data_IF_668653994340
#
_entry.id   IF_668653994340
#
_cell.length_a   1.000
_cell.length_b   1.000
_cell.length_c   1.000
_cell.angle_alpha   90.00
_cell.angle_beta   90.00
_cell.angle_gamma   90.00
#
_symmetry.space_group_name_H-M   'P 1'
#
loop_
_entity.id
_entity.type
_entity.pdbx_description
1 polymer ?
#
# COMPACT_ATOMS: atom_id res chain seq x y z
N UNK A 1 -15.58 5.81 4.99
CA UNK A 1 -15.04 5.03 4.41
C UNK A 1 -15.54 5.06 2.87
N UNK A 2 -14.79 4.88 1.82
CA UNK A 2 -14.92 5.32 0.24
C UNK A 2 -14.61 4.29 -0.24
N UNK A 3 -15.31 4.00 -1.43
CA UNK A 3 -14.62 2.69 -2.59
C UNK A 3 -13.13 3.62 -2.89
N UNK A 4 -12.35 2.87 -3.53
CA UNK A 4 -10.91 2.90 -4.02
C UNK A 4 -10.57 1.63 -4.83
N UNK A 5 -9.71 2.72 -5.57
CA UNK A 5 -9.15 1.74 -7.38
C UNK A 5 -10.18 0.96 -8.09
N UNK A 6 -9.47 0.67 -9.49
CA UNK A 6 -10.88 -0.46 -10.03
C UNK A 6 -11.90 -0.95 -9.54
N UNK A 7 -13.24 -0.64 -9.52
CA UNK A 7 -14.13 -1.63 -8.70
C UNK A 7 -15.29 -2.23 -9.98
N UNK A 8 -16.59 -3.10 -9.90
CA UNK A 8 -17.51 -3.82 -10.98
C UNK A 8 -18.20 -2.60 -11.83
N UNK A 9 -17.00 -1.85 -12.66
CA UNK A 9 -17.83 -1.49 -13.49
C UNK A 9 -18.54 0.12 -13.34
N UNK A 10 -18.17 0.61 -12.29
CA UNK A 10 -18.92 2.28 -10.69
C UNK A 10 -18.62 3.35 -11.78
N UNK A 11 -17.70 3.32 -12.67
CA UNK A 11 -17.21 4.69 -13.26
C UNK A 11 -16.54 5.83 -12.29
N UNK A 12 -16.52 6.96 -12.57
CA UNK A 12 -15.91 8.04 -12.10
C UNK A 12 -16.00 7.88 -10.20
N UNK A 13 -17.22 7.42 -9.61
CA UNK A 13 -17.51 7.57 -8.33
C UNK A 13 -16.88 6.49 -7.72
N UNK A 14 -16.68 5.31 -7.70
CA UNK A 14 -16.20 3.80 -7.15
C UNK A 14 -15.36 3.38 -8.35
N UNK A 15 -14.45 3.74 -9.07
CA UNK A 15 -13.41 3.25 -10.04
C UNK A 15 -11.91 4.01 -9.83
N UNK A 16 -12.22 4.83 -9.14
CA UNK A 16 -10.72 5.77 -9.07
C UNK A 16 -10.15 5.61 -7.65
N UNK A 17 -8.89 5.84 -7.83
CA UNK A 17 -7.57 5.75 -6.54
C UNK A 17 -7.20 7.20 -5.78
N UNK A 18 -7.94 7.56 -5.34
CA UNK A 18 -7.78 8.68 -4.33
C UNK A 18 -7.22 8.94 -3.32
N UNK A 19 -6.29 7.77 -2.84
CA UNK A 19 -5.65 7.76 -1.51
C UNK A 19 -4.59 9.06 -1.61
N UNK A 20 -4.12 9.60 -2.81
CA UNK A 20 -2.76 10.49 -2.69
C UNK A 20 -3.65 12.18 -3.03
N UNK A 21 -4.40 12.03 -2.62
CA UNK A 21 -5.57 13.44 -2.89
C UNK A 21 -5.91 13.28 -0.98
N UNK A 22 -6.01 12.66 -0.70
CA UNK A 22 -6.60 12.77 0.99
C UNK A 22 -5.30 13.11 1.69
N UNK A 23 -4.09 12.12 1.58
CA UNK A 23 -3.14 11.82 1.87
C UNK A 23 -2.12 13.61 1.81
N UNK A 24 -2.52 14.25 0.83
CA UNK A 24 -2.18 15.68 0.62
C UNK A 24 -2.13 16.69 1.83
N UNK A 25 -4.10 16.38 2.28
CA UNK A 25 -4.28 16.98 3.59
C UNK A 25 -3.70 17.03 4.77
N UNK A 26 -3.24 18.09 5.43
CA UNK A 26 -2.45 17.93 6.64
C UNK A 26 -3.70 17.89 7.74
N UNK A 27 -3.44 16.83 8.84
CA UNK A 27 -4.30 16.48 9.61
C UNK A 27 -5.71 14.94 9.15
N UNK A 28 -5.61 15.05 8.01
CA UNK A 28 -5.96 13.60 7.46
C UNK A 28 -5.37 12.63 8.01
N UNK A 29 -5.82 11.39 8.44
CA UNK A 29 -5.28 9.81 8.37
C UNK A 29 -5.93 9.57 7.40
N UNK A 30 -5.10 8.52 6.95
CA UNK A 30 -5.40 7.87 5.27
C UNK A 30 -4.69 6.01 5.54
N UNK A 31 -6.00 5.54 5.82
CA UNK A 31 -5.57 4.03 5.84
C UNK A 31 -6.35 3.27 4.41
N UNK A 32 -5.47 1.94 3.81
CA UNK A 32 -6.03 1.28 2.79
C UNK A 32 -5.31 0.23 3.39
N UNK A 33 -6.67 -0.84 4.08
CA UNK A 33 -6.53 -2.16 4.26
C UNK A 33 -6.37 -3.02 3.23
N UNK A 34 -5.59 -3.94 3.20
CA UNK A 34 -5.19 -5.22 2.00
C UNK A 34 -5.99 -6.80 2.35
N UNK A 35 -6.56 -6.89 3.37
CA UNK A 35 -6.87 -8.05 3.83
C UNK A 35 -7.64 -7.82 4.98
N UNK A 36 -9.17 -9.13 5.45
CA UNK A 36 -9.95 -9.15 6.41
C UNK A 36 -9.24 -8.43 7.83
N UNK A 37 -8.37 -8.71 7.78
CA UNK A 37 -7.50 -8.81 9.55
C UNK A 37 -7.39 -7.03 9.25
N UNK A 38 -6.26 -6.63 8.70
CA UNK A 38 -6.54 -5.12 8.66
C UNK A 38 -8.00 -4.06 8.01
N UNK A 39 -8.08 -4.79 7.87
CA UNK A 39 -9.74 -4.13 7.94
C UNK A 39 -10.46 -3.73 8.54
N UNK A 40 -10.81 -5.14 9.36
CA UNK A 40 -11.48 -4.93 10.67
C UNK A 40 -10.49 -4.28 12.11
N UNK A 41 -9.23 -4.56 11.86
CA UNK A 41 -8.19 -3.61 13.05
C UNK A 41 -8.19 -2.38 12.88
N UNK A 42 -7.59 -2.04 11.69
CA UNK A 42 -7.51 -0.30 11.50
C UNK A 42 -9.04 0.30 11.37
N UNK A 43 -10.46 -0.53 10.88
CA UNK A 43 -11.50 0.41 11.21
C UNK A 43 -11.66 0.53 12.76
N UNK A 44 -11.48 -0.05 13.59
CA UNK A 44 -11.72 -0.04 15.18
C UNK A 44 -10.83 0.85 15.70
N UNK A 45 -9.28 0.96 15.14
CA UNK A 45 -8.32 1.84 15.46
C UNK A 45 -9.12 3.21 14.88
N UNK A 46 -9.70 3.40 13.93
CA UNK A 46 -9.82 4.40 13.34
C UNK A 46 -11.01 4.93 13.68
N UNK A 47 -12.18 4.25 14.58
CA UNK A 47 -12.91 4.79 15.15
C UNK A 47 -12.63 5.28 16.95
N UNK A 48 -11.76 4.57 17.14
CA UNK A 48 -11.45 5.15 18.33
C UNK A 48 -9.75 6.54 18.41
N UNK A 49 -9.88 6.76 16.90
CA UNK A 49 -8.62 7.88 17.17
C UNK A 49 -9.47 9.33 17.09
N UNK A 50 -9.14 10.05 17.69
CA UNK A 50 -9.33 11.20 18.15
C UNK A 50 -9.15 12.32 16.59
N UNK A 51 -8.23 11.82 15.80
CA UNK A 51 -8.32 12.60 14.52
C UNK A 51 -9.26 12.11 13.29
N UNK A 52 -9.98 12.69 12.53
CA UNK A 52 -10.09 12.11 11.52
C UNK A 52 -9.46 11.13 10.60
N UNK A 53 -9.90 9.79 10.52
CA UNK A 53 -9.37 9.19 9.57
C UNK A 53 -10.48 8.67 8.25
N UNK A 54 -9.47 8.21 7.00
CA UNK A 54 -10.55 7.74 6.13
C UNK A 54 -9.65 6.75 5.95
N UNK A 55 -11.23 5.30 5.67
CA UNK A 55 -10.77 4.39 5.45
C UNK A 55 -11.18 4.08 3.84
N UNK A 56 -10.14 4.01 2.90
CA UNK A 56 -9.98 3.59 1.38
C UNK A 56 -9.65 2.52 1.20
N UNK A 57 -11.14 1.79 0.57
CA UNK A 57 -11.36 0.09 0.34
C UNK A 57 -11.66 -0.31 -0.83
N UNK A 58 -11.27 -1.12 -1.38
CA UNK A 58 -11.16 -1.60 -2.41
C UNK A 58 -12.70 -2.65 -2.47
N UNK A 59 -13.81 -2.41 -3.31
CA UNK A 59 -15.23 -3.14 -3.39
C UNK A 59 -14.73 -4.27 -3.94
N UNK A 60 -13.80 -5.24 -4.86
CA UNK A 60 -13.10 -6.29 -5.03
C UNK A 60 -12.98 -7.23 -3.92
N UNK A 61 -12.64 -6.65 -2.56
CA UNK A 61 -12.13 -7.03 -1.86
C UNK A 61 -13.35 -7.22 -0.72
N UNK A 62 -14.59 -7.10 -0.97
CA UNK A 62 -15.57 -7.31 0.01
C UNK A 62 -16.42 -8.37 0.31
N UNK A 63 -15.75 -9.75 -0.56
CA UNK A 63 -15.65 -11.00 -1.26
C UNK A 63 -15.00 -12.10 -0.40
N UNK A 64 -13.56 -11.12 0.39
CA UNK A 64 -12.50 -11.81 0.55
C UNK A 64 -12.35 -12.46 2.04
N UNK A 65 -12.11 -13.46 1.94
CA UNK A 65 -11.88 -14.21 3.74
C UNK A 65 -10.73 -14.22 4.15
N UNK A 66 -10.68 -14.20 5.50
CA UNK A 66 -9.53 -14.44 6.10
C UNK A 66 -9.46 -14.86 7.54
N UNK A 67 -8.62 -15.56 8.05
CA UNK A 67 -8.37 -15.87 9.06
C UNK A 67 -8.62 -14.38 10.22
N UNK A 68 -9.45 -13.92 10.93
CA UNK A 68 -9.62 -13.40 12.04
C UNK A 68 -9.51 -13.84 13.42
N UNK A 69 -9.26 -13.18 14.48
CA UNK A 69 -8.53 -13.82 16.08
C UNK A 69 -10.50 -13.16 16.73
N UNK A 70 -10.99 -13.70 16.93
CA UNK A 70 -11.47 -14.35 18.25
C UNK A 70 -11.58 -12.53 19.19
N UNK A 71 -12.44 -12.20 19.34
CA UNK A 71 -12.85 -10.89 20.56
C UNK A 71 -11.96 -9.22 19.73
N UNK A 72 -11.13 -8.92 21.18
CA UNK A 72 -10.78 -7.36 20.21
C UNK A 72 -9.02 -7.31 19.78
N UNK A 73 -9.34 -6.58 18.67
CA UNK A 73 -7.48 -6.14 18.29
C UNK A 73 -8.05 -5.29 17.73
N UNK A 74 -6.72 -4.40 17.52
CA UNK A 74 -6.60 -2.67 16.86
C UNK A 74 -5.02 -3.40 16.19
N UNK A 75 -5.22 -3.19 14.89
CA UNK A 75 -4.18 -2.76 14.01
C UNK A 75 -3.57 -1.19 13.80
N UNK A 76 -2.23 -0.84 14.67
CA UNK A 76 -2.17 0.74 14.53
C UNK A 76 -2.17 1.14 13.41
N UNK A 77 -2.67 2.55 13.28
CA UNK A 77 -2.18 3.58 11.79
C UNK A 77 -1.06 3.92 12.66
N UNK A 78 -0.64 3.52 11.18
CA UNK A 78 0.83 4.52 10.85
C UNK A 78 2.30 3.63 11.10
N UNK A 79 1.37 2.13 11.03
CA UNK A 79 2.91 0.98 11.29
C UNK A 79 1.98 0.14 9.53
N UNK A 80 3.51 0.02 9.03
CA UNK A 80 3.50 -0.92 8.16
C UNK A 80 3.23 -2.81 8.74
N UNK A 81 3.28 -3.26 7.61
CA UNK A 81 3.65 -4.86 8.33
C UNK A 81 4.53 -5.73 6.77
N UNK A 82 5.92 -6.21 7.98
CA UNK A 82 6.11 -7.30 6.58
C UNK A 82 5.58 -8.66 6.33
N UNK A 83 5.04 -8.35 4.99
CA UNK A 83 4.15 -9.48 5.26
C UNK A 83 4.89 -10.97 4.13
N UNK A 84 5.85 -10.93 4.10
CA UNK A 84 7.29 -11.82 3.28
C UNK A 84 8.40 -11.13 4.22
N UNK A 85 9.43 -11.68 4.20
CA UNK A 85 10.62 -11.60 4.53
C UNK A 85 11.43 -11.78 3.38
N UNK A 86 12.35 -10.97 2.93
CA UNK A 86 13.09 -11.22 2.05
C UNK A 86 14.72 -10.51 1.68
N UNK A 87 15.70 -10.84 1.04
CA UNK A 87 16.97 -10.06 1.44
C UNK A 87 17.51 -9.46 -0.09
N UNK A 88 16.86 -9.29 -1.42
CA UNK A 88 17.12 -9.37 -2.62
C UNK A 88 16.82 -7.63 -3.22
N UNK A 89 15.32 -7.40 -2.90
CA UNK A 89 14.63 -6.51 -2.94
C UNK A 89 13.45 -6.19 -2.20
N UNK A 90 13.62 -4.95 -1.76
CA UNK A 90 12.31 -4.71 -0.85
C UNK A 90 10.96 -4.04 -2.12
N UNK A 91 9.87 -4.90 -1.79
CA UNK A 91 8.18 -4.25 -2.59
C UNK A 91 7.67 -3.74 -1.26
N UNK A 92 7.04 -2.32 -1.81
CA UNK A 92 6.51 -1.36 -0.80
C UNK A 92 5.06 -1.29 -1.88
N UNK A 93 4.13 -2.21 -0.99
CA UNK A 93 2.64 -1.55 -1.60
C UNK A 93 1.64 -1.53 -0.60
N UNK A 94 0.36 -1.53 -0.88
CA UNK A 94 -0.85 -0.85 -0.44
C UNK A 94 -2.14 -1.11 -0.94
N UNK A 95 -3.12 -1.49 0.04
CA UNK A 95 -4.36 -1.92 -0.46
C UNK A 95 -4.71 -3.37 -1.30
N UNK A 96 -5.37 -3.18 -2.36
CA UNK A 96 -5.52 -4.30 -3.39
C UNK A 96 -4.84 -4.54 -3.89
N UNK A 97 -3.88 -4.15 -4.31
CA UNK A 97 -2.54 -4.16 -5.13
C UNK A 97 -1.71 -5.34 -4.40
N UNK A 98 -1.61 -5.26 -3.69
CA UNK A 98 -0.76 -5.64 -2.72
C UNK A 98 -0.72 -7.56 -3.08
N UNK A 99 -2.23 -7.80 -3.34
CA UNK A 99 -2.16 -9.26 -3.86
C UNK A 99 -1.64 -9.53 -5.26
N UNK A 100 -1.46 -8.57 -6.20
CA UNK A 100 0.02 -8.76 -7.47
C UNK A 100 1.21 -8.79 -7.07
N UNK A 101 1.37 -8.08 -5.79
CA UNK A 101 2.66 -7.64 -5.37
C UNK A 101 2.93 -9.31 -4.86
N UNK A 102 1.97 -10.03 -3.73
CA UNK A 102 2.30 -11.38 -3.59
C UNK A 102 2.31 -12.58 -4.84
N UNK A 103 1.63 -12.05 -6.02
CA UNK A 103 2.17 -12.72 -7.32
C UNK A 103 3.47 -12.99 -7.65
N UNK A 104 3.72 -11.35 -7.88
CA UNK A 104 4.97 -11.27 -8.57
C UNK A 104 6.14 -11.76 -7.97
N UNK A 105 6.22 -11.83 -6.05
CA UNK A 105 7.13 -12.12 -5.60
C UNK A 105 7.56 -14.30 -5.67
N UNK A 106 6.23 -14.47 -5.63
CA UNK A 106 6.45 -15.93 -6.01
C UNK A 106 7.29 -16.09 -7.40
N UNK A 107 6.73 -15.14 -8.49
CA UNK A 107 7.13 -15.60 -9.51
C UNK A 107 8.88 -15.65 -9.72
N UNK A 108 9.27 -14.53 -8.93
CA UNK A 108 10.70 -14.01 -8.89
C UNK A 108 11.26 -14.85 -8.40
N UNK A 109 10.66 -15.26 -7.18
CA UNK A 109 11.23 -16.86 -6.33
C UNK A 109 11.87 -18.10 -7.17
N UNK A 110 11.50 -18.36 -8.17
CA UNK A 110 11.21 -19.58 -9.25
C UNK A 110 12.91 -19.18 -9.79
N UNK A 111 13.23 -17.76 -10.00
CA UNK A 111 14.38 -17.26 -10.59
C UNK A 111 15.11 -16.93 -9.33
N UNK A 112 14.87 -17.26 -8.54
CA UNK A 112 16.22 -17.40 -7.15
C UNK A 112 15.67 -15.68 -6.77
N UNK A 113 14.96 -14.69 -6.73
CA UNK A 113 15.70 -13.53 -6.31
C UNK A 113 14.19 -13.73 -4.85
N UNK A 114 14.81 -13.41 -3.30
CA UNK A 114 14.43 -13.24 -2.40
C UNK A 114 13.23 -11.74 -2.28
N UNK A 115 12.20 -11.59 -2.26
CA UNK A 115 11.51 -10.23 -1.89
C UNK A 115 11.22 -10.36 -0.49
N UNK A 116 11.39 -8.67 0.30
CA UNK A 116 11.00 -8.22 1.33
C UNK A 116 9.28 -7.49 0.84
N UNK A 117 8.37 -8.09 1.25
CA UNK A 117 7.09 -7.56 1.28
C UNK A 117 6.22 -6.51 2.23
N UNK A 118 6.65 -4.93 2.00
CA UNK A 118 5.83 -4.13 2.64
C UNK A 118 5.02 -4.45 2.37
N UNK A 119 3.20 -4.14 3.40
CA UNK A 119 2.29 -3.47 3.46
C UNK A 119 2.42 -2.13 4.19
N UNK A 120 1.92 -0.99 3.36
CA UNK A 120 1.97 0.15 4.81
C UNK A 120 0.58 0.13 5.24
N UNK A 121 -0.12 -0.34 5.18
CA UNK A 121 -1.69 -0.21 5.74
C UNK A 121 -2.33 1.10 5.77
N UNK A 122 -1.27 1.77 5.84
CA UNK A 122 -1.51 3.51 5.77
C UNK A 122 -0.48 4.72 5.11
N UNK A 123 -1.36 5.16 4.00
CA UNK A 123 -0.61 6.17 3.55
C UNK A 123 -0.40 7.68 4.12
N UNK A 124 -0.74 7.67 5.02
CA UNK A 124 -0.80 8.79 5.86
C UNK A 124 -1.24 8.72 7.49
N UNK A 125 -0.17 8.30 8.63
CA UNK A 125 1.28 8.84 8.53
C UNK A 125 1.42 7.94 7.75
N UNK A 126 2.99 7.65 6.97
CA UNK A 126 3.85 6.42 6.38
C UNK A 126 4.43 5.96 7.14
N UNK A 127 4.82 4.80 7.65
CA UNK A 127 5.21 4.07 8.35
C UNK A 127 7.01 3.87 7.59
N UNK A 128 7.65 5.22 7.28
CA UNK A 128 8.85 5.51 7.06
C UNK A 128 10.41 4.73 7.14
N UNK A 129 10.33 4.24 8.60
CA UNK A 129 11.42 3.58 9.40
C UNK A 129 11.26 2.52 8.78
N UNK A 130 10.13 1.34 9.13
CA UNK A 130 9.78 -0.01 8.45
C UNK A 130 10.51 0.32 6.75
N UNK A 131 10.02 0.95 6.30
CA UNK A 131 10.63 1.20 4.39
C UNK A 131 12.08 1.41 4.90
N UNK A 132 12.66 2.17 5.28
CA UNK A 132 14.03 3.18 5.31
C UNK A 132 14.86 1.56 5.60
N UNK A 133 14.49 0.57 7.12
CA UNK A 133 15.25 -0.02 7.48
C UNK A 133 15.14 -1.72 6.57
N UNK A 134 14.37 -1.96 5.86
CA UNK A 134 14.05 -2.97 4.57
C UNK A 134 15.32 -2.60 3.38
N UNK A 135 14.69 -1.13 3.16
CA UNK A 135 15.58 -0.51 1.88
C UNK A 135 17.39 -0.90 2.14
N UNK A 136 17.98 -0.92 3.03
CA UNK A 136 19.09 -0.76 4.05
C UNK A 136 19.27 -2.11 4.45
N UNK A 137 18.83 -3.21 3.86
CA UNK A 137 19.24 -4.48 3.71
C UNK A 137 19.15 -4.77 2.64
N UNK A 138 18.01 -4.62 1.71
CA UNK A 138 18.24 -5.38 0.94
C UNK A 138 18.62 -4.82 -0.83
N UNK A 139 19.13 -3.41 -0.51
CA UNK A 139 19.56 -2.21 -1.11
C UNK A 139 18.84 -1.96 -3.06
N UNK A 140 17.60 -2.63 -2.82
CA UNK A 140 16.68 -2.30 -3.80
C UNK A 140 15.54 -2.23 -3.71
N UNK A 141 14.85 -1.05 -4.31
CA UNK A 141 13.60 -0.82 -4.07
C UNK A 141 12.30 -0.80 -5.13
N UNK A 142 11.05 -1.81 -4.96
CA UNK A 142 10.08 -1.04 -6.53
C UNK A 142 8.58 -0.84 -5.69
N UNK A 143 8.53 0.30 -5.97
CA UNK A 143 7.16 1.02 -5.16
C UNK A 143 5.69 0.29 -6.48
N UNK A 144 4.98 -0.05 -5.76
CA UNK A 144 3.98 -0.96 -6.09
C UNK A 144 2.70 -0.30 -5.99
N UNK A 145 2.01 0.69 -6.66
CA UNK A 145 0.59 1.33 -5.89
C UNK A 145 -0.25 1.09 -7.45
N UNK A 146 -1.80 1.16 -7.16
CA UNK A 146 -2.72 0.96 -8.58
C UNK A 146 -3.10 2.76 -8.50
N UNK A 147 -2.51 3.72 -8.31
CA UNK A 147 -2.60 5.29 -8.11
C UNK A 147 -1.68 5.90 -9.62
N UNK A 148 -2.18 6.92 -10.20
CA UNK A 148 -1.28 7.46 -11.28
C UNK A 148 0.49 8.06 -10.58
N UNK A 149 1.02 8.56 -11.54
CA UNK A 149 2.58 8.96 -11.42
C UNK A 149 2.11 9.89 -10.80
N UNK A 150 1.67 10.95 -11.20
CA UNK A 150 1.83 12.14 -10.64
C UNK A 150 1.19 12.49 -9.01
N UNK A 151 1.87 13.15 -8.19
CA UNK A 151 1.67 13.68 -6.81
C UNK A 151 1.10 12.07 -6.08
N UNK A 152 1.73 10.90 -6.51
CA UNK A 152 1.69 9.59 -5.91
C UNK A 152 2.14 9.85 -4.48
N UNK A 153 1.96 8.43 -3.76
CA UNK A 153 2.47 8.00 -2.48
C UNK A 153 3.73 7.33 -2.73
N UNK A 154 4.01 6.71 -3.66
CA UNK A 154 5.18 6.26 -4.20
C UNK A 154 6.06 7.14 -4.69
N UNK A 155 5.66 8.59 -4.69
CA UNK A 155 6.57 9.73 -5.07
C UNK A 155 7.30 9.78 -3.70
N UNK A 156 6.55 10.41 -2.98
CA UNK A 156 6.91 10.53 -1.64
C UNK A 156 7.69 9.87 -0.71
N UNK A 157 7.64 8.27 -0.76
CA UNK A 157 8.42 7.33 -0.18
C UNK A 157 9.50 7.24 -1.38
N UNK A 158 9.81 7.39 -2.42
CA UNK A 158 11.31 7.64 -3.57
C UNK A 158 11.95 8.65 -2.55
N UNK A 159 11.08 9.75 -2.67
CA UNK A 159 12.13 11.20 -2.61
C UNK A 159 12.57 10.76 -0.70
N UNK A 160 11.76 10.33 -0.10
CA UNK A 160 12.29 9.72 1.04
C UNK A 160 13.33 8.82 1.68
N UNK A 161 13.23 7.69 0.44
CA UNK A 161 14.37 7.17 0.70
C UNK A 161 15.73 7.86 -0.19
N UNK A 162 15.42 8.65 -1.12
CA UNK A 162 16.59 9.39 -1.35
C UNK A 162 17.38 10.13 -0.55
N UNK A 163 16.45 10.67 0.37
CA UNK A 163 16.58 11.80 1.49
C UNK A 163 18.18 10.42 2.82
N UNK A 164 17.37 9.43 3.07
CA UNK A 164 17.92 8.52 4.12
C UNK A 164 18.58 7.34 3.97
N UNK A 165 18.00 6.82 2.91
CA UNK A 165 18.81 5.62 2.58
C UNK A 165 19.52 5.45 0.83
N UNK A 166 19.76 6.89 0.57
CA UNK A 166 20.57 7.53 -0.81
C UNK A 166 21.90 5.97 -0.78
N UNK A 167 23.21 6.20 0.17
CA UNK A 167 24.19 5.73 0.54
C UNK A 167 24.21 3.99 0.17
N UNK A 168 22.67 3.05 0.03
CA UNK A 168 22.47 2.01 0.62
C UNK A 168 21.76 1.30 -0.45
N UNK A 169 21.25 2.33 -1.68
CA UNK A 169 20.68 2.01 -2.74
C UNK A 169 21.62 1.63 -4.03
N UNK A 170 21.19 0.41 -4.45
CA UNK A 170 22.17 -0.29 -5.64
C UNK A 170 21.67 0.57 -7.38
N UNK A 171 20.48 0.52 -7.51
CA UNK A 171 19.41 1.01 -8.43
C UNK A 171 18.51 2.39 -7.72
N UNK A 172 18.27 3.01 -8.60
CA UNK A 172 17.07 3.59 -8.38
C UNK A 172 16.06 3.18 -7.88
N UNK A 173 15.17 3.93 -6.80
CA UNK A 173 14.15 3.28 -6.67
C UNK A 173 13.57 3.68 -7.44
N UNK A 174 12.73 2.40 -8.24
CA UNK A 174 11.47 1.90 -9.12
C UNK A 174 10.18 2.20 -8.28
N UNK A 175 9.04 2.51 -9.61
CA UNK A 175 8.11 2.74 -9.54
C UNK A 175 7.11 2.25 -10.27
N UNK A 176 6.05 1.21 -10.51
CA UNK A 176 4.79 0.40 -10.88
C UNK A 176 3.81 0.88 -10.73
N UNK A 177 3.32 1.27 -11.73
CA UNK A 177 1.67 2.27 -11.13
C UNK A 177 1.01 2.28 -12.32
N UNK A 178 -0.14 2.55 -12.56
CA UNK A 178 -1.27 3.02 -13.36
C UNK A 178 -0.85 4.06 -14.23
N UNK A 179 -0.89 4.01 -15.56
CA UNK A 179 -0.68 4.25 -17.03
C UNK A 179 -1.84 5.80 -16.83
N UNK A 180 -1.47 7.04 -16.80
CA UNK A 180 -1.42 8.47 -16.75
C UNK A 180 -2.69 8.18 -17.79
N UNK A 181 -3.75 7.29 -16.95
CA UNK A 181 -5.01 7.67 -18.14
C UNK A 181 -5.92 7.44 -16.91
N UNK A 182 -7.16 7.85 -17.07
CA UNK A 182 -8.27 7.42 -15.78
C UNK A 182 -8.71 5.97 -16.00
N UNK A 183 -8.99 5.34 -15.18
CA UNK A 183 -9.23 3.68 -14.58
C UNK A 183 -10.13 3.38 -16.16
N UNK A 184 -10.09 2.52 -16.66
CA UNK A 184 -10.76 1.76 -17.62
C UNK A 184 -12.17 0.52 -16.79
N UNK A 185 -12.98 1.15 -16.89
CA UNK A 185 -14.11 0.21 -15.95
C UNK A 185 -15.07 -0.36 -16.91
N UNK A 186 -15.47 0.27 -17.95
CA UNK A 186 -15.91 -0.52 -19.19
C UNK A 186 -15.39 -2.02 -19.75
N UNK A 187 -15.86 -3.15 -19.60
CA UNK A 187 -15.88 -4.25 -20.55
C UNK A 187 -15.83 -3.80 -22.36
N UNK A 188 -14.83 -3.64 -22.75
CA UNK A 188 -14.39 -3.30 -24.45
C UNK A 188 -14.56 -5.28 -25.17
#
# INVERSE_FOLDING_TARGET
RGGNGPAGQLAATHSQSFESFYAHVPGLKVVTPSNPYDAKGLLKSAIRDNDPVLIMESEKMYGDKGEIPDGEYLVPIGKADIKKKGDHVTLVSFGKILKVVDLAAKELEKSGISCEIIDLRSVRPIDYETVVNSVKKTNRCVIIEESWPLASISGEIAYHLQRHAFDYLDAPVMRVMQADTPFAFSKI
#
